data_IF_478553208161
#
_entry.id   IF_478553208161
#
_cell.length_a   1.000
_cell.length_b   1.000
_cell.length_c   1.000
_cell.angle_alpha   90.00
_cell.angle_beta   90.00
_cell.angle_gamma   90.00
#
_symmetry.space_group_name_H-M   'P 1'
#
loop_
_entity.id
_entity.type
_entity.pdbx_description
1 polymer ?
#
# COMPACT_ATOMS: atom_id res chain seq x y z
N UNK A 1 -16.71 -70.95 27.01
CA UNK A 1 -16.79 -69.67 28.50
C UNK A 1 -15.60 -68.71 27.16
N UNK A 2 -15.88 -68.32 26.30
CA UNK A 2 -15.16 -67.07 25.56
C UNK A 2 -14.84 -66.05 26.33
N UNK A 3 -14.41 -65.41 26.89
CA UNK A 3 -14.17 -63.79 27.22
C UNK A 3 -13.37 -62.93 26.13
N UNK A 4 -14.52 -62.78 25.50
CA UNK A 4 -13.83 -61.40 24.45
C UNK A 4 -13.33 -59.86 25.19
N UNK A 5 -12.19 -59.90 24.62
CA UNK A 5 -11.71 -58.54 25.25
C UNK A 5 -11.88 -57.33 24.43
N UNK A 6 -12.59 -56.53 24.58
CA UNK A 6 -12.69 -55.46 23.80
C UNK A 6 -11.91 -54.24 24.39
N UNK A 7 -10.64 -54.39 22.98
CA UNK A 7 -9.70 -53.41 23.04
C UNK A 7 -10.42 -51.67 22.97
N UNK A 8 -10.77 -50.65 23.70
CA UNK A 8 -10.67 -49.34 23.50
C UNK A 8 -9.35 -48.64 22.71
N UNK A 9 -9.45 -48.01 21.69
CA UNK A 9 -8.73 -47.31 21.25
C UNK A 9 -8.85 -45.60 21.34
N UNK A 10 -7.93 -45.55 22.32
CA UNK A 10 -8.09 -43.66 22.59
C UNK A 10 -7.45 -43.59 21.82
N UNK A 11 -8.20 -42.59 20.50
CA UNK A 11 -8.19 -41.67 19.90
C UNK A 11 -7.79 -40.47 20.86
N UNK A 12 -6.68 -40.08 20.82
CA UNK A 12 -6.03 -38.70 21.43
C UNK A 12 -6.11 -37.73 20.16
N UNK A 13 -7.17 -36.84 19.86
CA UNK A 13 -7.24 -35.61 19.08
C UNK A 13 -6.55 -34.74 19.74
N UNK A 14 -5.01 -34.84 19.25
CA UNK A 14 -4.13 -33.39 19.60
C UNK A 14 -4.86 -32.37 18.66
N UNK A 15 -5.23 -31.50 19.44
CA UNK A 15 -6.04 -30.02 19.47
C UNK A 15 -4.56 -29.59 19.12
N UNK A 16 -4.12 -28.94 17.62
CA UNK A 16 -3.29 -28.11 16.90
C UNK A 16 -4.10 -26.85 17.33
N UNK A 17 -4.00 -26.42 18.32
CA UNK A 17 -4.41 -24.79 18.63
C UNK A 17 -3.61 -24.16 17.37
N UNK A 18 -4.14 -23.78 16.19
CA UNK A 18 -3.17 -22.54 15.32
C UNK A 18 -3.68 -21.49 15.70
N UNK A 19 -2.44 -20.93 16.32
CA UNK A 19 -2.52 -18.83 17.17
C UNK A 19 -3.37 -18.54 16.29
N UNK A 20 -5.29 -17.87 16.73
CA UNK A 20 -5.40 -17.05 16.03
C UNK A 20 -4.52 -15.65 16.16
N UNK A 21 -4.05 -15.07 15.27
CA UNK A 21 -3.45 -13.75 15.07
C UNK A 21 -4.56 -12.69 15.74
N UNK A 22 -4.25 -12.62 17.03
CA UNK A 22 -4.82 -11.93 17.90
C UNK A 22 -5.34 -10.48 16.70
N UNK A 23 -6.47 -9.96 16.78
CA UNK A 23 -7.07 -9.28 15.59
C UNK A 23 -6.51 -7.55 15.96
N UNK A 24 -5.59 -7.16 16.11
CA UNK A 24 -5.34 -5.90 16.67
C UNK A 24 -5.96 -4.51 15.82
N UNK A 25 -6.25 -3.78 16.38
CA UNK A 25 -6.97 -2.83 15.85
C UNK A 25 -6.20 -1.95 14.93
N UNK A 26 -6.89 -1.62 13.76
CA UNK A 26 -6.00 -0.68 12.76
C UNK A 26 -5.17 0.12 12.90
N UNK A 27 -3.68 0.45 13.03
CA UNK A 27 -3.07 1.55 13.51
C UNK A 27 -3.37 2.95 13.31
N UNK A 28 -3.51 3.72 14.55
CA UNK A 28 -3.33 5.40 14.75
C UNK A 28 -1.85 5.97 14.29
N UNK A 29 -1.71 6.41 12.97
CA UNK A 29 -0.68 7.07 13.16
C UNK A 29 -0.40 8.10 13.58
N UNK A 30 1.05 8.89 13.30
CA UNK A 30 1.23 10.08 13.55
C UNK A 30 1.88 11.00 13.48
N UNK A 31 2.18 10.23 11.70
CA UNK A 31 2.91 11.73 11.29
C UNK A 31 2.24 12.06 9.57
N UNK A 32 1.84 13.34 9.63
CA UNK A 32 1.80 13.38 7.99
C UNK A 32 2.93 14.30 7.71
N UNK A 33 3.43 14.07 5.94
CA UNK A 33 4.24 14.27 5.64
C UNK A 33 3.21 14.92 4.26
N UNK A 34 4.81 15.73 3.27
CA UNK A 34 3.95 16.38 1.62
C UNK A 34 3.44 17.53 2.32
N UNK A 35 3.09 18.34 1.03
CA UNK A 35 2.37 19.91 1.36
C UNK A 35 1.83 20.26 0.64
N UNK A 36 1.53 21.10 0.36
CA UNK A 36 0.54 22.37 -1.48
C UNK A 36 1.62 22.74 -1.64
N UNK A 37 2.44 22.99 -2.59
CA UNK A 37 3.25 23.70 -3.57
C UNK A 37 2.36 24.02 -4.82
N UNK A 38 3.05 25.30 -5.37
CA UNK A 38 2.79 25.88 -6.74
C UNK A 38 3.99 25.35 -7.36
N UNK A 39 4.01 24.59 -8.32
CA UNK A 39 5.57 24.16 -9.31
C UNK A 39 5.58 24.71 -10.18
N UNK A 40 6.24 25.86 -10.90
CA UNK A 40 6.84 26.39 -11.92
C UNK A 40 7.36 25.16 -12.45
N UNK A 41 7.07 25.07 -13.66
CA UNK A 41 7.64 23.81 -14.77
C UNK A 41 8.73 24.50 -15.78
N UNK A 42 10.18 24.25 -15.36
CA UNK A 42 10.83 24.81 -16.29
C UNK A 42 11.48 23.85 -17.70
N UNK A 43 11.04 22.52 -17.71
CA UNK A 43 11.30 22.00 -18.80
C UNK A 43 9.80 20.99 -18.95
N UNK A 44 9.64 20.81 -21.01
CA UNK A 44 8.38 19.91 -21.13
C UNK A 44 8.66 18.86 -20.99
N UNK A 45 7.25 18.52 -19.96
CA UNK A 45 6.86 17.22 -19.29
C UNK A 45 5.28 17.09 -19.53
N UNK A 46 4.27 15.91 -18.30
CA UNK A 46 3.22 15.24 -18.68
C UNK A 46 3.49 15.68 -16.73
N UNK A 47 1.60 16.00 -16.63
CA UNK A 47 1.03 15.58 -15.35
C UNK A 47 1.06 14.55 -15.15
N UNK A 48 1.32 13.53 -15.93
CA UNK A 48 1.24 12.13 -15.16
C UNK A 48 2.61 11.88 -14.48
N UNK A 49 3.85 12.31 -15.25
CA UNK A 49 5.12 12.57 -14.70
C UNK A 49 5.65 13.27 -13.48
N UNK A 50 4.79 14.56 -13.51
CA UNK A 50 4.97 15.46 -12.60
C UNK A 50 4.17 14.72 -11.27
N UNK A 51 3.20 14.14 -11.31
CA UNK A 51 1.98 13.29 -10.08
C UNK A 51 3.16 12.33 -9.80
N UNK A 52 3.25 11.44 -10.69
CA UNK A 52 4.22 10.00 -10.21
C UNK A 52 5.21 10.12 -9.25
N UNK A 53 6.29 11.39 -9.50
CA UNK A 53 7.25 11.40 -9.19
C UNK A 53 7.00 12.12 -7.46
N UNK A 54 5.97 12.78 -7.17
CA UNK A 54 5.42 13.25 -6.27
C UNK A 54 4.60 12.04 -5.59
N UNK A 55 4.66 10.74 -6.14
CA UNK A 55 3.73 9.67 -5.41
C UNK A 55 2.40 10.43 -5.90
N UNK A 56 1.29 11.10 -5.93
CA UNK A 56 0.29 11.31 -5.83
C UNK A 56 -0.69 10.87 -7.13
N UNK A 57 -1.76 10.08 -7.30
CA UNK A 57 -2.72 10.22 -8.64
C UNK A 57 -2.67 11.47 -9.51
N UNK A 58 -2.14 10.67 -10.84
CA UNK A 58 -2.56 12.05 -11.47
C UNK A 58 -3.75 12.83 -11.90
N UNK A 59 -5.34 11.94 -11.87
CA UNK A 59 -6.12 12.72 -11.95
C UNK A 59 -6.69 13.06 -11.26
N UNK A 60 -5.99 13.71 -10.01
CA UNK A 60 -6.23 14.38 -9.14
C UNK A 60 -5.16 15.51 -9.05
N UNK A 61 -4.47 15.50 -9.56
CA UNK A 61 -3.34 16.97 -10.22
C UNK A 61 -4.07 17.02 -11.30
N UNK A 62 -4.46 17.16 -12.33
CA UNK A 62 -5.58 17.21 -13.34
C UNK A 62 -6.65 18.20 -12.80
N UNK A 63 -7.86 17.34 -11.88
CA UNK A 63 -8.65 18.16 -11.22
C UNK A 63 -8.20 19.42 -10.54
N UNK A 64 -7.76 19.48 -9.55
CA UNK A 64 -6.98 20.36 -8.85
C UNK A 64 -6.85 21.71 -10.15
N UNK A 65 -6.03 21.43 -10.77
CA UNK A 65 -5.09 22.53 -11.79
C UNK A 65 -6.30 22.28 -13.00
N UNK A 66 -7.49 21.91 -13.13
CA UNK A 66 -8.47 22.23 -14.23
C UNK A 66 -8.00 22.14 -15.74
N UNK A 67 -7.15 20.95 -15.98
CA UNK A 67 -6.32 20.76 -17.17
C UNK A 67 -7.09 20.03 -18.19
N UNK A 68 -6.53 20.32 -19.36
CA UNK A 68 -7.56 19.88 -20.48
C UNK A 68 -6.38 18.84 -20.62
N UNK A 69 -7.04 17.88 -21.60
CA UNK A 69 -5.94 16.88 -22.52
C UNK A 69 -5.49 17.77 -23.96
N UNK A 70 -3.98 17.21 -23.75
CA UNK A 70 -3.29 16.27 -23.32
C UNK A 70 -2.64 15.85 -22.28
N UNK A 71 -2.97 16.70 -21.21
CA UNK A 71 -2.54 16.98 -19.82
C UNK A 71 -0.63 17.06 -20.41
N UNK A 72 -0.21 18.31 -21.28
CA UNK A 72 1.21 18.70 -21.53
C UNK A 72 1.59 19.74 -20.95
N UNK A 73 2.76 19.63 -20.13
CA UNK A 73 3.25 20.99 -19.53
C UNK A 73 4.40 21.47 -20.33
N UNK A 74 4.13 23.02 -20.17
CA UNK A 74 5.58 23.58 -21.20
C UNK A 74 6.07 24.56 -20.08
N UNK A 75 7.33 24.77 -20.56
CA UNK A 75 7.99 25.83 -19.59
C UNK A 75 7.29 26.98 -19.51
N UNK A 76 7.52 27.67 -18.43
CA UNK A 76 6.78 28.60 -17.71
C UNK A 76 4.81 28.05 -16.93
N UNK A 77 4.66 27.17 -17.05
CA UNK A 77 3.55 26.54 -16.50
C UNK A 77 3.48 26.61 -15.35
N UNK A 78 2.37 26.86 -14.50
CA UNK A 78 2.05 26.61 -13.13
C UNK A 78 1.51 25.13 -12.36
N UNK A 79 2.16 24.56 -11.74
CA UNK A 79 0.74 23.44 -12.01
C UNK A 79 0.93 23.28 -9.79
N UNK A 80 -0.13 23.46 -9.11
CA UNK A 80 -0.58 23.19 -7.63
C UNK A 80 -0.32 21.77 -7.42
N UNK A 81 0.27 21.50 -6.86
CA UNK A 81 0.11 19.86 -6.01
C UNK A 81 -0.13 20.01 -4.49
N UNK A 82 -1.06 18.95 -4.47
CA UNK A 82 -0.78 18.60 -3.35
C UNK A 82 -0.58 17.17 -2.87
N UNK A 83 0.89 17.08 -2.61
CA UNK A 83 0.92 15.60 -1.87
C UNK A 83 1.08 14.88 -0.49
N UNK A 84 0.18 16.29 0.38
CA UNK A 84 0.12 15.68 1.63
C UNK A 84 -0.66 14.18 2.08
N UNK A 85 -0.15 13.07 2.80
CA UNK A 85 -0.45 12.09 3.01
C UNK A 85 0.05 11.32 4.29
N UNK A 86 -0.73 10.63 5.14
CA UNK A 86 -0.52 9.96 6.13
C UNK A 86 0.76 8.59 6.24
N UNK A 87 1.90 8.91 6.71
CA UNK A 87 2.73 7.85 6.46
C UNK A 87 2.63 6.98 7.58
N UNK A 88 2.30 5.37 7.01
CA UNK A 88 1.97 4.53 7.44
C UNK A 88 2.56 3.31 7.88
N UNK A 89 3.53 4.15 8.94
CA UNK A 89 4.50 3.95 10.04
C UNK A 89 4.68 2.25 10.72
N UNK A 90 4.30 1.36 9.78
CA UNK A 90 3.85 0.23 10.26
C UNK A 90 5.31 -0.96 10.59
N UNK A 91 6.69 -0.65 10.35
CA UNK A 91 8.21 -1.13 11.19
C UNK A 91 8.72 0.21 11.28
N UNK A 92 9.71 -0.23 12.18
CA UNK A 92 10.65 0.69 12.74
C UNK A 92 11.68 0.97 11.71
N UNK A 93 11.98 0.09 10.83
CA UNK A 93 13.05 -0.13 9.62
C UNK A 93 12.49 -1.08 8.48
N UNK A 94 13.21 -0.25 7.32
CA UNK A 94 12.29 -1.28 6.17
C UNK A 94 11.39 -0.61 5.38
N UNK A 95 10.70 -1.81 4.74
CA UNK A 95 9.86 -1.24 3.51
C UNK A 95 8.32 -1.28 3.66
N UNK A 96 7.31 -0.46 4.01
CA UNK A 96 6.02 -0.67 3.92
C UNK A 96 5.16 -0.07 2.40
N UNK A 97 4.85 -1.16 2.28
CA UNK A 97 3.82 -0.96 1.21
C UNK A 97 1.97 -1.08 1.17
N UNK A 98 2.07 0.56 0.88
CA UNK A 98 0.23 0.31 0.77
C UNK A 98 -0.20 0.13 0.10
N UNK A 99 -0.81 -1.05 -0.57
CA UNK A 99 -1.41 -1.57 -2.21
C UNK A 99 -2.37 -0.22 -2.42
N UNK A 100 -3.49 0.14 -1.87
CA UNK A 100 -4.60 0.92 -2.24
C UNK A 100 -3.83 2.54 -2.52
N UNK A 101 -2.75 2.57 -2.35
CA UNK A 101 -2.10 3.91 -2.20
C UNK A 101 -0.68 3.92 -3.51
N UNK A 102 -0.87 2.22 -4.08
CA UNK A 102 0.27 2.21 -4.87
C UNK A 102 1.52 3.25 -4.53
N UNK A 103 1.99 2.61 -3.32
CA UNK A 103 3.20 3.65 -2.67
C UNK A 103 4.04 3.04 -1.89
N UNK A 104 5.29 2.54 -1.65
CA UNK A 104 6.04 2.33 -0.96
C UNK A 104 6.78 3.01 -0.13
N UNK A 105 7.12 3.08 1.27
CA UNK A 105 7.65 3.88 2.14
C UNK A 105 8.63 3.02 2.84
N UNK A 106 10.27 4.13 2.39
CA UNK A 106 11.26 3.40 2.82
C UNK A 106 11.54 4.17 4.40
N UNK A 107 11.63 3.31 5.69
CA UNK A 107 12.49 3.51 6.59
C UNK A 107 13.31 3.48 6.90
N UNK A 108 14.15 4.10 7.95
CA UNK A 108 15.28 3.74 8.29
C UNK A 108 16.18 3.85 9.77
N UNK A 109 16.24 3.68 10.75
CA UNK A 109 16.69 4.09 12.18
C UNK A 109 15.42 5.04 12.90
N UNK A 110 14.39 4.22 12.33
CA UNK A 110 13.01 4.90 12.71
C UNK A 110 12.22 6.04 12.29
N UNK A 111 13.18 6.47 11.06
CA UNK A 111 12.16 7.46 10.40
C UNK A 111 11.76 7.43 9.10
N UNK A 112 10.87 8.41 8.67
CA UNK A 112 10.56 8.47 7.27
C UNK A 112 11.27 9.08 6.40
N UNK A 113 12.17 8.30 5.32
CA UNK A 113 12.80 8.56 4.60
C UNK A 113 12.18 8.76 2.99
N UNK A 114 11.73 8.36 2.70
CA UNK A 114 10.53 8.58 1.45
C UNK A 114 9.66 7.68 1.07
N UNK A 115 8.40 8.29 0.04
CA UNK A 115 7.84 7.40 -0.41
C UNK A 115 8.36 6.92 -2.53
N UNK A 116 7.70 6.25 -2.75
CA UNK A 116 7.86 5.60 -4.06
C UNK A 116 6.39 5.28 -4.67
N UNK A 117 6.49 5.74 -5.91
CA UNK A 117 5.36 5.47 -6.49
C UNK A 117 5.53 3.87 -7.06
N UNK A 118 4.44 2.73 -7.38
CA UNK A 118 4.53 1.53 -7.84
C UNK A 118 3.70 1.34 -8.73
N UNK A 119 3.16 -0.03 -9.48
CA UNK A 119 2.42 -0.73 -9.98
C UNK A 119 2.33 -2.02 -9.43
N UNK A 120 1.56 -2.92 -9.13
CA UNK A 120 1.09 -3.65 -7.88
C UNK A 120 0.63 -4.75 -8.63
N UNK A 121 0.30 -5.95 -8.20
CA UNK A 121 -0.84 -7.08 -8.56
C UNK A 121 -1.86 -6.74 -9.53
N UNK A 122 -2.86 -6.96 -10.75
CA UNK A 122 -4.07 -6.81 -11.11
C UNK A 122 -5.41 -7.66 -9.92
N UNK A 123 -6.21 -7.73 -10.46
CA UNK A 123 -7.62 -7.63 -8.99
C UNK A 123 -7.53 -9.28 -9.30
N UNK A 124 -7.27 -9.88 -10.37
CA UNK A 124 -7.39 -10.93 -10.67
C UNK A 124 -6.17 -11.77 -10.11
N UNK A 125 -4.76 -11.06 -9.63
CA UNK A 125 -3.77 -11.68 -8.84
C UNK A 125 -3.09 -10.55 -8.56
N UNK A 126 -3.63 -10.58 -7.23
CA UNK A 126 -3.22 -9.30 -6.34
C UNK A 126 -2.00 -9.95 -5.82
N UNK A 127 -0.97 -8.75 -5.28
CA UNK A 127 -0.30 -8.55 -4.76
C UNK A 127 -0.59 -9.54 -3.00
N UNK A 128 -0.23 -10.54 -2.61
CA UNK A 128 -0.17 -10.55 -1.44
C UNK A 128 -0.23 -9.80 0.07
N UNK A 129 -0.97 -9.27 0.86
CA UNK A 129 -0.61 -8.60 2.39
C UNK A 129 0.16 -9.66 3.24
N UNK A 130 1.10 -9.40 3.63
CA UNK A 130 1.90 -9.93 5.24
C UNK A 130 3.07 -9.20 5.29
N UNK A 131 3.77 -9.85 6.50
CA UNK A 131 5.30 -9.54 6.76
C UNK A 131 6.20 -10.85 5.79
N UNK A 132 7.28 -9.66 5.49
CA UNK A 132 8.08 -10.41 4.47
C UNK A 132 9.44 -10.00 5.03
N UNK A 133 10.09 -10.50 3.99
CA UNK A 133 11.82 -10.08 3.94
C UNK A 133 12.28 -10.15 2.78
N UNK A 134 13.46 -8.90 2.37
CA UNK A 134 14.24 -9.29 1.15
C UNK A 134 14.97 -10.08 1.29
N UNK A 135 15.01 -11.38 0.58
CA UNK A 135 15.81 -12.82 0.57
C UNK A 135 17.17 -12.71 -0.49
N UNK A 136 16.70 -11.82 -1.30
CA UNK A 136 17.65 -11.96 -2.72
C UNK A 136 17.78 -10.64 -3.31
N UNK A 137 19.08 -10.01 -3.85
CA UNK A 137 19.29 -9.05 -5.01
C UNK A 137 19.50 -9.08 -5.98
N UNK A 138 19.23 -8.69 -7.00
CA UNK A 138 20.10 -8.88 -8.47
C UNK A 138 19.93 -8.03 -9.24
N UNK A 139 21.16 -7.84 -9.69
CA UNK A 139 21.73 -6.60 -10.90
C UNK A 139 21.42 -7.29 -12.24
N UNK A 140 20.66 -6.40 -13.19
CA UNK A 140 20.69 -7.62 -15.22
C UNK A 140 20.06 -8.75 -14.50
N UNK A 141 18.82 -8.90 -14.06
CA UNK A 141 18.43 -10.50 -13.97
C UNK A 141 18.08 -10.70 -14.85
N UNK A 142 18.15 -12.14 -15.15
CA UNK A 142 17.67 -12.74 -16.32
C UNK A 142 16.24 -12.81 -15.94
N UNK A 143 15.04 -13.23 -16.65
CA UNK A 143 13.72 -13.19 -16.01
C UNK A 143 13.64 -14.70 -16.46
N UNK A 144 13.47 -15.81 -15.72
CA UNK A 144 12.77 -17.22 -15.57
C UNK A 144 10.95 -16.50 -15.88
N UNK A 145 10.25 -16.80 -16.82
CA UNK A 145 9.25 -16.84 -16.45
C UNK A 145 8.07 -17.89 -16.18
N UNK A 146 7.29 -17.50 -15.08
CA UNK A 146 6.77 -18.23 -14.09
C UNK A 146 5.40 -18.83 -15.22
N UNK A 147 5.40 -20.22 -14.57
CA UNK A 147 4.93 -21.29 -15.01
C UNK A 147 3.24 -20.78 -15.64
N UNK A 148 2.66 -20.36 -14.12
CA UNK A 148 1.43 -19.74 -14.58
C UNK A 148 1.26 -18.21 -15.55
N UNK A 149 2.18 -17.38 -15.79
CA UNK A 149 2.36 -16.52 -16.61
C UNK A 149 2.52 -17.08 -18.18
N UNK A 150 3.35 -18.60 -18.38
CA UNK A 150 3.25 -19.66 -19.37
C UNK A 150 1.95 -19.71 -19.84
N UNK A 151 1.46 -20.41 -19.31
CA UNK A 151 -0.01 -20.31 -19.15
C UNK A 151 -1.45 -19.57 -19.42
N UNK A 152 -1.14 -18.08 -19.44
CA UNK A 152 -1.30 -17.19 -19.52
C UNK A 152 -1.68 -16.88 -21.09
N UNK A 153 0.04 -17.06 -21.57
CA UNK A 153 0.49 -16.63 -23.05
C UNK A 153 -0.30 -17.46 -23.67
N UNK A 154 -0.19 -19.21 -23.12
CA UNK A 154 -0.37 -19.91 -24.05
C UNK A 154 -1.99 -19.86 -24.51
N UNK A 155 -2.98 -19.83 -23.30
CA UNK A 155 -4.21 -19.44 -22.88
C UNK A 155 -4.81 -17.87 -24.43
N UNK A 156 -3.92 -16.64 -24.19
CA UNK A 156 -4.14 -15.60 -24.93
C UNK A 156 -3.64 -15.72 -26.36
N UNK A 157 -3.13 -17.00 -26.90
CA UNK A 157 -2.41 -17.16 -28.39
C UNK A 157 -0.99 -16.44 -28.69
N UNK A 158 -0.28 -15.96 -27.28
CA UNK A 158 1.04 -15.17 -27.28
C UNK A 158 2.03 -16.41 -27.31
N UNK A 159 3.08 -15.95 -28.24
CA UNK A 159 4.28 -17.07 -27.60
C UNK A 159 4.77 -17.50 -26.70
N UNK A 160 4.49 -18.31 -25.95
CA UNK A 160 5.05 -18.77 -24.83
C UNK A 160 6.37 -18.29 -24.50
N UNK A 161 7.33 -17.88 -23.71
CA UNK A 161 8.53 -17.40 -23.44
C UNK A 161 9.03 -17.39 -21.93
N UNK A 162 9.64 -18.71 -22.12
CA UNK A 162 10.42 -19.23 -20.97
C UNK A 162 11.23 -18.66 -20.28
N UNK A 163 12.45 -17.75 -20.85
CA UNK A 163 13.10 -17.06 -20.36
C UNK A 163 13.56 -16.13 -21.31
N UNK A 164 13.55 -14.33 -20.86
CA UNK A 164 14.26 -13.66 -21.10
C UNK A 164 15.31 -12.86 -20.44
N UNK A 165 16.45 -12.58 -21.72
CA UNK A 165 17.99 -12.26 -20.95
C UNK A 165 17.49 -10.83 -20.52
N UNK A 166 18.87 -10.63 -19.91
CA UNK A 166 18.84 -9.27 -19.32
C UNK A 166 19.39 -8.07 -20.44
N UNK A 167 18.85 -7.04 -20.22
CA UNK A 167 18.56 -6.14 -21.20
C UNK A 167 17.33 -5.18 -21.17
N UNK A 168 17.35 -4.33 -21.90
CA UNK A 168 16.41 -3.11 -22.64
C UNK A 168 14.71 -3.68 -22.05
N UNK A 169 14.72 -5.07 -22.93
CA UNK A 169 13.38 -5.67 -23.11
C UNK A 169 13.22 -6.48 -22.08
N UNK A 170 14.02 -7.01 -21.07
CA UNK A 170 13.40 -7.51 -20.08
C UNK A 170 12.64 -6.82 -19.32
N UNK A 171 11.45 -7.36 -18.65
CA UNK A 171 10.32 -7.06 -17.89
C UNK A 171 11.11 -6.40 -16.61
N UNK A 172 11.60 -7.27 -15.89
CA UNK A 172 12.10 -6.86 -14.75
C UNK A 172 13.15 -5.96 -14.96
N UNK A 173 13.74 -5.12 -16.17
CA UNK A 173 14.54 -3.90 -16.08
C UNK A 173 16.25 -4.54 -15.27
N UNK A 174 16.99 -3.41 -14.59
CA UNK A 174 18.47 -3.54 -14.80
C UNK A 174 18.04 -4.08 -12.86
N UNK A 175 17.48 -3.78 -12.10
CA UNK A 175 17.45 -3.89 -10.44
C UNK A 175 15.91 -4.90 -10.15
N UNK A 176 16.59 -5.74 -9.34
CA UNK A 176 15.34 -6.51 -8.85
C UNK A 176 15.42 -7.29 -7.17
N UNK A 177 14.64 -7.22 -6.18
CA UNK A 177 15.00 -7.41 -4.77
C UNK A 177 13.93 -8.64 -4.63
N UNK A 178 14.24 -10.02 -4.29
CA UNK A 178 13.06 -11.08 -3.90
C UNK A 178 12.83 -10.90 -2.75
N UNK A 179 11.06 -11.27 -2.70
CA UNK A 179 10.78 -10.95 -1.58
C UNK A 179 10.53 -12.57 -0.54
N UNK A 180 10.41 -12.96 0.61
CA UNK A 180 10.27 -14.28 1.02
C UNK A 180 8.52 -14.67 0.64
N UNK A 181 7.81 -13.60 0.20
CA UNK A 181 6.54 -13.88 -0.33
C UNK A 181 7.09 -14.90 -1.68
N UNK A 182 6.07 -15.76 -1.72
CA UNK A 182 6.16 -17.02 -3.00
C UNK A 182 5.79 -16.15 -4.16
N UNK A 183 6.99 -16.03 -5.48
CA UNK A 183 6.67 -15.41 -6.56
C UNK A 183 6.72 -14.57 -6.68
N UNK A 184 6.93 -13.30 -5.19
CA UNK A 184 6.86 -11.27 -5.37
C UNK A 184 7.77 -10.93 -5.18
N UNK A 185 8.07 -10.11 -6.26
CA UNK A 185 9.83 -9.34 -5.99
C UNK A 185 9.21 -7.98 -5.74
N UNK A 186 9.77 -6.72 -6.06
CA UNK A 186 9.97 -5.55 -6.02
C UNK A 186 11.73 -5.67 -7.06
N UNK A 187 11.10 -4.79 -8.34
CA UNK A 187 11.62 -4.73 -9.25
C UNK A 187 11.66 -3.51 -10.59
N UNK A 188 12.58 -2.39 -11.12
CA UNK A 188 12.52 -2.15 -12.42
C UNK A 188 11.57 -2.50 -13.42
N UNK A 189 11.43 -1.66 -14.40
CA UNK A 189 10.14 -2.20 -15.77
C UNK A 189 11.15 -1.65 -16.76
N UNK A 190 10.61 -2.21 -17.51
CA UNK A 190 10.64 -1.44 -19.15
C UNK A 190 9.38 -0.91 -19.36
N UNK A 191 8.29 -0.95 -18.47
CA UNK A 191 7.37 -0.40 -19.31
C UNK A 191 6.86 0.80 -17.99
N UNK A 192 7.73 1.86 -17.98
CA UNK A 192 7.33 2.96 -16.56
C UNK A 192 5.67 4.03 -16.93
N UNK A 193 4.85 3.66 -18.13
CA UNK A 193 4.07 4.22 -17.92
C UNK A 193 2.81 3.40 -17.27
N UNK A 194 3.25 2.22 -16.73
CA UNK A 194 2.43 1.38 -16.27
C UNK A 194 2.58 1.68 -14.29
N UNK A 195 3.60 2.29 -14.27
CA UNK A 195 3.50 2.45 -12.64
C UNK A 195 1.93 3.10 -12.24
N UNK A 196 1.82 3.75 -11.21
CA UNK A 196 0.36 4.20 -10.66
C UNK A 196 -0.90 3.55 -11.11
N UNK A 197 -0.65 2.25 -11.14
CA UNK A 197 -1.74 1.19 -12.12
C UNK A 197 -1.71 -0.33 -10.84
N UNK A 198 -2.86 -1.13 -10.94
CA UNK A 198 -2.88 -2.20 -10.69
C UNK A 198 -2.90 -3.23 -11.99
N UNK A 199 -1.58 -4.21 -12.80
CA UNK A 199 -1.54 -4.45 -13.73
C UNK A 199 -0.03 -5.50 -13.82
N UNK A 200 0.28 -5.53 -12.31
CA UNK A 200 1.11 -6.99 -12.56
C UNK A 200 0.12 -8.61 -11.89
N UNK A 201 1.23 -9.37 -12.29
CA UNK A 201 0.99 -10.81 -12.13
C UNK A 201 1.23 -11.05 -10.57
N UNK A 202 1.20 -9.93 -9.47
CA UNK A 202 1.36 -10.17 -8.10
C UNK A 202 2.87 -8.84 -7.48
N UNK A 203 3.98 -8.95 -8.71
CA UNK A 203 5.44 -8.73 -8.35
C UNK A 203 4.69 -7.14 -8.60
N UNK A 204 5.77 -6.25 -7.62
CA UNK A 204 5.92 -4.93 -7.65
C UNK A 204 7.11 -3.55 -8.78
N UNK A 205 6.14 -3.61 -9.17
CA UNK A 205 7.26 -2.45 -10.16
C UNK A 205 7.54 -1.06 -9.89
N UNK A 206 8.81 -0.95 -9.89
CA UNK A 206 9.07 0.88 -9.65
C UNK A 206 9.54 1.42 -10.71
N UNK A 207 9.68 2.36 -10.66
CA UNK A 207 10.30 3.66 -11.93
C UNK A 207 11.63 3.36 -11.64
N UNK A 208 12.79 3.28 -12.67
CA UNK A 208 13.77 2.91 -12.99
C UNK A 208 14.87 3.86 -12.18
N UNK A 209 14.37 4.94 -12.36
CA UNK A 209 15.28 5.97 -11.61
C UNK A 209 15.36 6.20 -10.45
N UNK A 210 14.20 5.00 -10.10
CA UNK A 210 13.64 6.05 -8.11
C UNK A 210 13.98 4.02 -7.37
N UNK A 211 14.28 2.85 -8.27
CA UNK A 211 14.57 1.68 -7.77
C UNK A 211 16.31 1.84 -7.67
N UNK A 212 16.83 2.15 -8.67
CA UNK A 212 18.15 2.77 -9.20
C UNK A 212 18.60 3.58 -7.32
N UNK A 213 17.88 4.16 -7.03
CA UNK A 213 18.07 4.71 -5.26
C UNK A 213 17.86 4.55 -4.69
N UNK A 214 16.93 3.13 -4.08
CA UNK A 214 16.24 2.93 -3.69
C UNK A 214 17.91 1.31 -3.08
N UNK A 215 17.93 0.45 -4.11
CA UNK A 215 18.30 -0.47 -4.33
C UNK A 215 19.60 -0.88 -3.25
N UNK A 216 20.61 0.08 -3.57
CA UNK A 216 22.40 0.65 -2.80
C UNK A 216 21.88 0.52 -1.50
N UNK A 217 20.48 1.11 -0.72
CA UNK A 217 20.19 1.08 0.48
C UNK A 217 19.44 0.25 1.28
N UNK A 218 19.04 -0.95 0.45
CA UNK A 218 18.23 -2.17 0.74
C UNK A 218 19.42 -3.35 1.38
N UNK A 219 19.40 -3.81 2.13
CA UNK A 219 20.46 -5.12 2.46
C UNK A 219 18.96 -6.52 2.45
N UNK A 220 19.74 -7.63 2.02
CA UNK A 220 19.10 -9.31 2.05
C UNK A 220 18.68 -9.02 3.80
N UNK A 221 17.80 -9.25 4.07
CA UNK A 221 17.04 -9.16 5.39
C UNK A 221 16.02 -8.55 5.88
N UNK A 222 16.38 -7.03 4.83
CA UNK A 222 15.33 -5.66 5.38
C UNK A 222 14.01 -6.39 5.05
N UNK A 223 13.20 -5.95 6.55
CA UNK A 223 11.91 -6.36 6.59
C UNK A 223 11.16 -5.41 5.36
N UNK A 224 10.31 -6.54 4.88
CA UNK A 224 8.77 -5.88 3.91
C UNK A 224 7.71 -6.00 4.33
N UNK A 225 6.93 -4.73 5.14
CA UNK A 225 5.21 -5.45 5.06
C UNK A 225 4.24 -4.80 3.95
N UNK A 226 3.48 -5.57 3.84
CA UNK A 226 2.62 -5.18 2.56
C UNK A 226 1.34 -5.24 3.13
N UNK A 227 0.38 -4.18 3.21
CA UNK A 227 -0.58 -3.92 3.99
C UNK A 227 -1.42 -2.91 2.73
N UNK A 228 -2.48 -3.23 3.18
CA UNK A 228 -4.12 -3.09 2.43
C UNK A 228 -4.39 -1.80 3.24
N UNK A 229 -4.54 -0.73 3.41
CA UNK A 229 -4.92 0.13 4.33
C UNK A 229 -6.22 1.32 3.43
N UNK A 230 -6.87 1.58 3.23
CA UNK A 230 -7.26 2.46 2.28
C UNK A 230 -8.18 3.55 2.56
N UNK A 231 -8.04 3.59 4.23
CA UNK A 231 -8.34 4.37 4.99
C UNK A 231 -7.27 4.79 5.78
N UNK A 232 -6.79 5.95 6.34
CA UNK A 232 -5.89 5.64 7.33
C UNK A 232 -6.34 7.01 8.12
N UNK A 233 -5.96 7.09 9.16
CA UNK A 233 -6.42 8.31 10.43
C UNK A 233 -4.82 8.46 11.14
N UNK A 234 -4.70 10.01 10.80
CA UNK A 234 -3.89 10.12 12.01
C UNK A 234 -3.92 10.96 13.20
N UNK A 235 -3.68 11.19 14.37
CA UNK A 235 -3.39 12.17 15.63
C UNK A 235 -1.63 12.71 15.35
N UNK A 236 -1.76 13.96 14.93
CA UNK A 236 -0.19 14.37 15.19
C UNK A 236 0.11 15.09 16.75
N UNK A 237 1.12 14.94 16.87
CA UNK A 237 1.61 15.65 18.08
C UNK A 237 1.14 16.59 18.59
N UNK A 238 0.73 17.42 17.92
CA UNK A 238 -0.10 19.32 17.99
C UNK A 238 -1.45 18.84 17.63
N UNK A 239 -2.01 17.30 18.20
CA UNK A 239 -3.24 17.27 18.50
C UNK A 239 -4.25 17.20 17.71
N UNK A 240 -3.34 17.60 16.14
CA UNK A 240 -4.73 17.32 14.86
C UNK A 240 -4.83 16.15 14.26
N UNK A 241 -6.33 15.95 13.79
CA UNK A 241 -6.93 14.86 13.40
C UNK A 241 -6.36 14.90 11.43
N UNK A 242 -6.14 13.74 11.20
CA UNK A 242 -6.06 13.86 9.51
C UNK A 242 -6.75 12.83 9.24
N UNK A 243 -7.62 12.73 8.41
CA UNK A 243 -8.18 11.81 7.70
C UNK A 243 -7.58 11.58 5.72
N UNK A 244 -7.02 10.61 5.63
CA UNK A 244 -6.74 9.88 4.06
C UNK A 244 -7.78 8.75 3.79
N UNK A 245 -8.34 9.04 2.68
CA UNK A 245 -9.15 8.12 1.74
C UNK A 245 -8.51 7.39 0.28
N UNK A 246 -7.82 6.64 0.25
CA UNK A 246 -7.31 5.94 -1.03
C UNK A 246 -8.41 5.35 -1.81
N UNK A 247 -7.87 4.68 -2.90
CA UNK A 247 -9.09 4.15 -4.17
C UNK A 247 -9.04 2.19 -3.43
N UNK A 248 -10.30 1.46 -3.49
CA UNK A 248 -10.01 0.42 -2.92
C UNK A 248 -9.63 -0.63 -3.89
N UNK A 249 -8.28 -0.26 -4.66
CA UNK A 249 -8.04 -0.92 -5.88
C UNK A 249 -8.79 -2.53 -6.24
N UNK A 250 -8.51 -3.47 -5.22
CA UNK A 250 -9.36 -4.63 -5.14
C UNK A 250 -10.26 -4.86 -4.79
N UNK A 251 -11.23 -3.65 -4.65
CA UNK A 251 -12.53 -3.82 -4.14
C UNK A 251 -12.91 -4.64 -3.35
N UNK A 252 -12.25 -4.43 -2.12
CA UNK A 252 -12.41 -5.36 -0.87
C UNK A 252 -13.70 -4.91 0.13
N UNK A 253 -14.47 -5.54 0.43
CA UNK A 253 -15.55 -5.04 1.23
C UNK A 253 -14.99 -4.11 2.36
N UNK A 254 -15.67 -2.59 2.26
CA UNK A 254 -14.91 -1.63 3.16
C UNK A 254 -16.37 -0.97 3.37
N UNK A 255 -16.67 -0.51 4.95
CA UNK A 255 -17.96 0.15 5.09
C UNK A 255 -17.15 1.76 5.68
N UNK A 256 -16.97 2.39 4.66
CA UNK A 256 -15.74 3.24 4.90
C UNK A 256 -16.02 4.50 6.05
N UNK A 257 -17.43 4.60 6.26
CA UNK A 257 -18.09 5.55 7.42
C UNK A 257 -17.65 4.73 8.59
N UNK A 258 -18.10 3.89 8.86
CA UNK A 258 -18.40 2.62 10.17
C UNK A 258 -16.85 2.43 10.32
N UNK A 259 -15.88 2.35 9.63
CA UNK A 259 -14.62 1.97 9.74
C UNK A 259 -14.33 3.35 10.39
N UNK A 260 -14.33 4.56 10.04
CA UNK A 260 -13.81 5.86 10.27
C UNK A 260 -14.40 5.92 12.23
N UNK A 261 -15.60 5.64 12.44
CA UNK A 261 -16.09 5.70 13.70
C UNK A 261 -15.73 5.23 14.57
N UNK A 262 -15.39 3.83 14.23
CA UNK A 262 -14.98 2.93 14.91
C UNK A 262 -13.67 2.86 15.32
N UNK A 263 -12.68 3.11 14.57
CA UNK A 263 -11.56 3.97 15.19
C UNK A 263 -11.41 5.03 15.37
N UNK A 264 -12.11 6.12 15.16
CA UNK A 264 -11.86 7.60 16.37
C UNK A 264 -12.56 6.79 17.74
N UNK A 265 -13.46 5.99 17.96
CA UNK A 265 -14.06 5.92 19.40
C UNK A 265 -12.76 4.55 20.29
N UNK A 266 -12.44 3.94 19.38
CA UNK A 266 -11.64 3.03 19.69
C UNK A 266 -10.18 3.77 20.39
N UNK A 267 -9.62 4.70 19.75
CA UNK A 267 -8.92 5.75 19.83
C UNK A 267 -9.22 7.12 20.97
N UNK A 268 -10.38 6.82 21.13
CA UNK A 268 -10.86 8.09 22.29
C UNK A 268 -10.89 9.61 21.87
N UNK A 269 -10.51 9.91 20.55
CA UNK A 269 -10.53 10.74 19.55
C UNK A 269 -11.82 11.62 18.62
N UNK A 270 -12.91 10.51 18.73
CA UNK A 270 -14.08 11.53 18.12
C UNK A 270 -15.03 12.53 18.63
N UNK A 271 -14.49 13.34 19.50
CA UNK A 271 -14.24 14.53 19.97
C UNK A 271 -13.29 15.83 18.96
N UNK A 272 -12.34 15.21 18.91
CA UNK A 272 -11.62 15.79 18.51
C UNK A 272 -11.92 16.31 16.64
N UNK A 273 -12.83 15.43 16.14
CA UNK A 273 -13.11 15.40 14.32
C UNK A 273 -14.72 16.31 14.60
N UNK A 274 -14.13 16.90 13.37
CA UNK A 274 -15.15 17.83 12.17
C UNK A 274 -15.48 16.15 11.42
N UNK A 275 -16.98 16.18 12.24
CA UNK A 275 -17.33 14.53 10.79
C UNK A 275 -18.28 15.27 10.26
N UNK A 276 -18.61 17.11 9.88
CA UNK A 276 -19.03 17.39 8.44
C UNK A 276 -17.70 17.14 7.60
N UNK A 277 -16.78 17.33 7.69
CA UNK A 277 -15.66 16.92 6.22
C UNK A 277 -15.52 15.53 5.93
N UNK A 278 -15.76 14.03 7.26
CA UNK A 278 -15.61 13.03 6.66
C UNK A 278 -16.47 12.61 5.45
N UNK A 279 -17.44 12.45 4.99
CA UNK A 279 -18.36 11.96 3.98
C UNK A 279 -17.87 12.30 2.67
N UNK A 280 -17.13 13.71 2.86
CA UNK A 280 -16.19 14.28 1.50
C UNK A 280 -15.54 13.83 1.13
N UNK A 281 -14.50 13.04 2.25
CA UNK A 281 -12.95 12.71 1.83
C UNK A 281 -12.85 11.18 1.59
N UNK A 282 -14.37 10.57 2.36
CA UNK A 282 -14.25 9.38 1.68
C UNK A 282 -15.14 8.99 0.39
N UNK A 283 -15.95 10.24 -0.20
CA UNK A 283 -16.29 10.12 -1.36
C UNK A 283 -14.82 10.66 -2.23
N UNK A 284 -14.06 11.55 -1.99
CA UNK A 284 -13.20 11.40 -3.12
C UNK A 284 -12.50 10.62 -3.51
N UNK A 285 -11.63 9.65 -2.48
CA UNK A 285 -10.85 8.97 -2.53
C UNK A 285 -9.16 9.17 -3.27
N UNK A 286 -8.89 10.76 -3.06
CA UNK A 286 -7.87 11.15 -3.85
C UNK A 286 -6.21 10.54 -3.02
N UNK A 287 -6.48 10.05 -2.23
CA UNK A 287 -4.99 9.80 -1.66
C UNK A 287 -4.29 10.89 -0.41
N UNK A 288 -5.06 11.91 -0.77
CA UNK A 288 -4.81 13.42 -0.05
C UNK A 288 -4.76 13.11 1.55
N UNK A 289 -4.08 13.68 2.62
CA UNK A 289 -4.37 13.72 3.95
C UNK A 289 -5.39 15.18 4.36
N UNK A 290 -6.21 15.38 4.50
CA UNK A 290 -7.61 16.12 5.08
C UNK A 290 -7.00 16.58 6.62
N UNK A 291 -7.20 17.55 7.08
CA UNK A 291 -6.99 17.68 8.58
C UNK A 291 -8.47 17.98 8.81
N UNK A 292 -9.27 17.35 9.82
CA UNK A 292 -10.27 16.91 9.93
C UNK A 292 -10.58 17.28 11.44
N UNK A 293 -9.95 18.22 11.83
CA UNK A 293 -9.50 18.95 13.49
C UNK A 293 -10.98 19.50 13.26
N UNK A 294 -11.77 19.30 14.77
CA UNK A 294 -12.76 20.38 15.18
C UNK A 294 -12.12 21.87 15.37
N UNK A 295 -12.55 22.65 14.56
CA UNK A 295 -12.40 24.31 14.83
C UNK A 295 -13.01 24.91 16.42
N UNK A 296 -12.04 25.23 16.67
CA UNK A 296 -11.85 25.79 17.89
C UNK A 296 -12.33 24.65 19.17
N UNK A 297 -10.84 25.07 19.96
CA UNK A 297 -10.88 24.35 21.15
C UNK A 297 -10.13 22.88 21.32
N UNK A 298 -9.64 22.44 20.55
CA UNK A 298 -8.64 21.51 20.20
C UNK A 298 -7.17 21.49 21.60
N UNK A 299 -7.83 20.96 22.60
CA UNK A 299 -6.42 21.32 23.88
C UNK A 299 -5.31 20.77 23.53
N UNK A 300 -4.16 21.48 23.43
CA UNK A 300 -2.63 21.49 22.78
C UNK A 300 -2.42 19.99 23.33
N UNK A 301 -2.71 18.84 24.41
CA UNK A 301 -2.88 17.64 24.78
C UNK A 301 -3.70 16.80 24.60
N UNK A 302 -3.95 16.12 23.45
CA UNK A 302 -4.80 15.29 23.81
C UNK A 302 -3.92 14.12 24.00
N UNK A 303 -3.88 14.03 25.45
CA UNK A 303 -2.66 12.13 25.96
C UNK A 303 -3.48 11.13 25.07
N UNK A 304 -2.73 10.42 24.52
CA UNK A 304 -3.22 9.37 24.05
C UNK A 304 -3.10 7.95 25.45
N UNK A 305 -4.27 8.15 25.57
CA UNK A 305 -4.60 6.57 26.72
C UNK A 305 -3.94 5.19 25.86
N UNK A 306 -3.39 4.59 26.11
CA UNK A 306 -2.69 3.77 25.98
C UNK A 306 -4.27 2.84 25.19
N UNK A 307 -4.22 2.17 24.70
CA UNK A 307 -5.62 1.22 24.72
C UNK A 307 -5.85 0.28 25.45
N UNK A 308 -7.31 0.20 25.76
CA UNK A 308 -7.89 -0.47 27.05
C UNK A 308 -7.53 -2.07 26.58
N UNK A 309 -7.11 -3.34 27.89
CA UNK A 309 -7.46 -4.33 27.28
C UNK A 309 -8.32 -4.77 27.18
N UNK A 310 -8.65 -5.41 25.76
CA UNK A 310 -8.86 -6.20 25.17
C UNK A 310 -10.62 -6.53 25.94
N UNK A 311 -11.30 -5.52 25.86
CA UNK A 311 -12.74 -6.00 25.47
C UNK A 311 -13.39 -5.36 24.11
N UNK A 312 -12.42 -5.61 22.99
CA UNK A 312 -13.02 -4.85 21.39
C UNK A 312 -14.46 -5.37 20.50
N UNK A 313 -15.32 -4.34 20.41
CA UNK A 313 -16.02 -4.28 19.37
C UNK A 313 -15.06 -5.16 18.58
N UNK A 314 -15.52 -6.16 17.92
CA UNK A 314 -14.63 -6.61 16.35
C UNK A 314 -15.03 -5.58 15.40
N UNK A 315 -13.82 -5.17 15.18
CA UNK A 315 -13.75 -4.30 13.39
C UNK A 315 -13.19 -5.88 12.99
N UNK A 316 -14.32 -5.38 12.07
CA UNK A 316 -14.07 -6.95 11.13
C UNK A 316 -12.80 -6.34 10.08
N UNK A 317 -12.06 -7.71 9.79
CA UNK A 317 -10.75 -7.03 9.14
C UNK A 317 -10.80 -7.29 7.91
N UNK A 318 -10.17 -6.65 7.27
CA UNK A 318 -10.55 -5.81 5.80
C UNK A 318 -9.56 -7.31 5.28
N UNK A 319 -10.21 -8.30 4.96
CA UNK A 319 -9.83 -9.31 4.34
C UNK A 319 -10.97 -9.69 3.65
N UNK A 320 -10.62 -9.75 2.17
CA UNK A 320 -11.31 -10.09 0.98
C UNK A 320 -12.12 -11.68 0.94
N UNK A 321 -12.90 -11.98 1.04
CA UNK A 321 -13.67 -13.10 0.70
C UNK A 321 -13.21 -13.36 -0.72
N UNK A 322 -12.55 -13.85 -1.32
CA UNK A 322 -12.90 -14.28 -2.83
C UNK A 322 -13.92 -14.22 -3.33
N UNK A 323 -14.76 -13.45 -3.73
CA UNK A 323 -15.95 -14.03 -4.55
C UNK A 323 -15.26 -14.35 -5.63
N UNK A 324 -15.76 -15.87 -5.51
CA UNK A 324 -15.81 -17.12 -6.88
C UNK A 324 -16.83 -16.51 -7.94
N UNK A 325 -15.78 -15.84 -8.93
CA UNK A 325 -16.73 -15.35 -9.84
C UNK A 325 -17.25 -16.76 -10.42
N UNK A 326 -18.43 -17.76 -10.63
CA UNK A 326 -18.86 -18.04 -11.68
C UNK A 326 -19.11 -17.79 -12.98
#
# INVERSE_FOLDING_TARGET
MIFRAWLIVLVLLTWVGGAVAEDAAPPLYHQVAGSVETIKVTKRTSVVHLALVRGVRWPVVVGQNHLKKPYRLYPGDTIKINDTHIVPQELKDGLVINLPELNLYYFKDGVYQRRYPLAVGKPSWPTPTGTYKIFEKRRNPVWNVPPSIQEEMEETGQRVVQKVPSGPKNPLGKFYMGTTAEGIGIHATNRPWTIGYTVSHGCIRMLPKEIAKLYPQIAVGTPVKIIYRPIKIALTPEGRVYLEADLNVYRWELHSMDYVKAMAEYYHISNLIDWSKVPGILRRRDGIAYDITKAANAPATARIAAPPNSTAARLSPLHGKESKLE
#
